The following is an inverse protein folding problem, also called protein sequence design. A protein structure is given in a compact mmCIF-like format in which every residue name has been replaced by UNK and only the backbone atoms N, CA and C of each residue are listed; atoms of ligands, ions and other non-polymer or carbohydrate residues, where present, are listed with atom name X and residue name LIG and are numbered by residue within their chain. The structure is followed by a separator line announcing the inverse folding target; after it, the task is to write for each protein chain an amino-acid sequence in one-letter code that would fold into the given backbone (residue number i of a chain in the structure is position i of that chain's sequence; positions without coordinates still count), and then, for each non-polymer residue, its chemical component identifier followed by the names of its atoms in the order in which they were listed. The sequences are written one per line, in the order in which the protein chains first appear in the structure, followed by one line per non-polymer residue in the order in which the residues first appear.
data_IF_946037066817
#
_entry.id   IF_946037066817
#
_cell.length_a   1.000
_cell.length_b   1.000
_cell.length_c   1.000
_cell.angle_alpha   90.00
_cell.angle_beta   90.00
_cell.angle_gamma   90.00
#
_symmetry.space_group_name_H-M   'P 1'
#
loop_
_entity.id
_entity.type
_entity.pdbx_description
1 polymer ?
#
# COMPACT_ATOMS: atom_id res chain seq x y z
N UNK A 1 -18.58 -24.11 22.72
CA UNK A 1 -19.97 -23.51 21.16
C UNK A 1 -18.57 -22.87 19.96
N UNK A 2 -19.09 -23.20 18.67
CA UNK A 2 -18.27 -22.76 17.56
C UNK A 2 -19.19 -21.63 16.76
N UNK A 3 -18.58 -20.66 16.09
CA UNK A 3 -18.85 -19.60 15.53
C UNK A 3 -19.56 -19.92 14.32
N UNK A 4 -20.48 -19.42 14.21
CA UNK A 4 -21.33 -19.69 13.00
C UNK A 4 -20.80 -18.92 11.48
N UNK A 5 -19.38 -17.86 11.62
CA UNK A 5 -19.11 -17.08 10.83
C UNK A 5 -17.78 -17.19 10.30
N UNK A 6 -17.30 -17.93 11.24
CA UNK A 6 -15.79 -18.28 10.38
C UNK A 6 -15.03 -19.74 11.38
N UNK A 7 -16.46 -20.62 12.27
CA UNK A 7 -15.51 -22.33 12.22
C UNK A 7 -15.22 -22.54 13.73
N UNK A 8 -14.76 -21.00 13.91
CA UNK A 8 -13.77 -21.40 15.19
C UNK A 8 -14.58 -21.59 16.49
N UNK A 9 -13.94 -22.61 17.25
CA UNK A 9 -14.22 -23.08 18.55
C UNK A 9 -14.02 -22.32 19.34
N UNK A 10 -14.80 -21.71 20.54
CA UNK A 10 -14.69 -20.62 21.09
C UNK A 10 -15.07 -21.15 22.70
N UNK A 11 -14.39 -21.07 23.71
CA UNK A 11 -15.20 -21.35 25.27
C UNK A 11 -16.97 -21.24 25.68
N UNK A 12 -17.12 -21.88 26.43
CA UNK A 12 -18.27 -21.68 26.55
C UNK A 12 -19.00 -20.69 26.83
N UNK A 13 -18.48 -19.66 27.71
CA UNK A 13 -18.56 -18.43 28.17
C UNK A 13 -18.29 -17.32 27.19
N UNK A 14 -17.71 -17.70 25.80
CA UNK A 14 -17.88 -16.38 25.56
C UNK A 14 -18.50 -15.40 24.28
N UNK A 15 -18.61 -14.48 24.50
CA UNK A 15 -19.56 -13.30 24.06
C UNK A 15 -19.17 -12.54 22.81
N UNK A 16 -18.14 -13.28 22.24
CA UNK A 16 -17.52 -12.66 21.28
C UNK A 16 -16.01 -13.93 20.61
N UNK A 17 -15.89 -13.52 19.23
CA UNK A 17 -15.31 -14.96 18.88
C UNK A 17 -13.54 -14.62 19.14
N UNK A 18 -13.16 -14.86 19.65
CA UNK A 18 -11.40 -14.21 19.50
C UNK A 18 -10.69 -14.63 17.99
N UNK A 19 -11.35 -15.72 16.71
CA UNK A 19 -10.41 -15.41 15.36
C UNK A 19 -11.57 -13.87 15.04
N UNK A 20 -12.80 -14.09 15.13
CA UNK A 20 -13.20 -13.12 13.71
C UNK A 20 -14.06 -12.00 14.46
N UNK A 21 -13.89 -11.79 16.03
CA UNK A 21 -14.87 -10.97 16.12
C UNK A 21 -15.97 -10.73 16.63
N UNK A 22 -17.07 -11.44 15.51
CA UNK A 22 -18.44 -11.67 15.57
C UNK A 22 -19.22 -12.01 16.97
N UNK A 23 -20.11 -11.29 17.44
CA UNK A 23 -20.86 -11.96 18.98
C UNK A 23 -21.48 -13.06 18.70
N UNK A 24 -20.85 -14.11 19.75
CA UNK A 24 -21.69 -15.18 19.71
C UNK A 24 -22.56 -15.25 21.00
N UNK A 25 -24.49 -15.16 20.25
CA UNK A 25 -24.77 -15.07 21.31
C UNK A 25 -25.26 -15.98 22.33
N UNK A 26 -25.10 -15.81 23.85
CA UNK A 26 -25.78 -16.41 24.61
C UNK A 26 -26.86 -15.76 25.33
N UNK A 27 -27.95 -16.62 25.72
CA UNK A 27 -29.07 -15.61 26.23
C UNK A 27 -29.11 -15.46 27.55
N UNK A 28 -29.66 -14.34 27.84
CA UNK A 28 -30.96 -14.08 29.37
C UNK A 28 -31.76 -13.29 28.33
N UNK A 29 -32.58 -13.55 28.00
CA UNK A 29 -34.13 -13.07 27.84
C UNK A 29 -34.87 -13.87 27.14
N UNK A 30 -36.81 -14.22 27.70
CA UNK A 30 -37.47 -15.19 27.56
C UNK A 30 -38.29 -14.48 25.73
N UNK A 31 -39.04 -15.68 25.56
CA UNK A 31 -39.70 -15.37 24.34
C UNK A 31 -40.55 -14.52 23.69
N UNK A 32 -40.73 -13.97 22.75
CA UNK A 32 -41.07 -13.30 22.41
C UNK A 32 -41.35 -12.81 20.56
N UNK A 33 -42.15 -12.98 19.70
CA UNK A 33 -42.47 -12.13 18.63
C UNK A 33 -41.27 -13.10 17.85
N UNK A 34 -41.74 -13.74 16.86
CA UNK A 34 -42.94 -13.87 14.99
C UNK A 34 -42.20 -13.05 14.32
N UNK A 35 -41.92 -13.58 13.25
CA UNK A 35 -42.65 -13.83 12.15
C UNK A 35 -41.87 -14.12 11.10
N UNK A 36 -42.54 -15.19 10.09
CA UNK A 36 -42.90 -15.59 8.26
C UNK A 36 -41.85 -15.94 8.24
N UNK A 37 -41.68 -16.91 7.83
CA UNK A 37 -42.01 -17.62 6.51
C UNK A 37 -41.13 -17.27 5.24
N UNK A 38 -40.75 -18.42 4.41
CA UNK A 38 -41.08 -19.17 3.41
C UNK A 38 -39.61 -18.92 2.72
N UNK A 39 -39.73 -20.47 2.60
CA UNK A 39 -39.45 -21.34 1.21
C UNK A 39 -38.65 -21.14 0.15
N UNK A 40 -37.19 -21.40 -0.58
CA UNK A 40 -37.61 -21.99 -1.94
C UNK A 40 -36.68 -22.46 -2.05
N UNK A 41 -36.76 -24.08 -2.64
CA UNK A 41 -35.95 -24.95 -2.94
C UNK A 41 -35.40 -24.49 -4.39
N UNK A 42 -34.12 -24.80 -4.75
CA UNK A 42 -33.78 -24.89 -5.92
C UNK A 42 -34.50 -23.85 -7.05
N UNK A 43 -33.41 -23.28 -8.18
CA UNK A 43 -33.52 -23.04 -9.74
C UNK A 43 -32.30 -22.67 -9.99
N UNK A 44 -31.64 -23.46 -10.98
CA UNK A 44 -30.57 -23.10 -11.91
C UNK A 44 -30.79 -21.93 -12.79
N UNK A 45 -29.70 -21.18 -12.60
CA UNK A 45 -29.21 -20.06 -14.11
C UNK A 45 -28.30 -20.10 -14.42
N UNK A 46 -27.42 -20.27 -15.47
CA UNK A 46 -26.54 -19.91 -15.99
C UNK A 46 -25.96 -18.59 -15.92
N UNK A 47 -24.90 -18.19 -15.54
CA UNK A 47 -24.17 -16.57 -15.57
C UNK A 47 -22.74 -16.96 -15.97
N UNK A 48 -22.25 -16.85 -17.40
CA UNK A 48 -21.58 -15.95 -18.01
C UNK A 48 -20.15 -15.71 -17.11
N UNK A 49 -18.99 -16.64 -17.46
CA UNK A 49 -17.87 -16.02 -17.41
C UNK A 49 -17.68 -14.19 -17.37
N UNK A 50 -17.55 -13.55 -16.16
CA UNK A 50 -16.92 -12.71 -16.15
C UNK A 50 -16.00 -12.12 -15.39
N UNK A 51 -14.83 -12.02 -16.30
CA UNK A 51 -13.74 -11.42 -15.88
C UNK A 51 -14.30 -10.57 -14.42
N UNK A 52 -13.70 -10.67 -12.95
CA UNK A 52 -13.76 -10.09 -11.98
C UNK A 52 -12.37 -9.05 -11.93
N UNK A 53 -12.13 -8.20 -12.78
CA UNK A 53 -11.29 -7.56 -12.23
C UNK A 53 -11.63 -6.10 -11.59
N UNK A 54 -11.88 -6.78 -10.44
CA UNK A 54 -12.04 -6.30 -9.29
C UNK A 54 -11.16 -6.01 -8.06
N UNK A 55 -10.55 -5.35 -7.79
CA UNK A 55 -10.57 -4.34 -6.61
C UNK A 55 -9.39 -3.26 -6.77
N UNK A 56 -10.56 -2.47 -6.44
CA UNK A 56 -9.59 -1.07 -6.42
C UNK A 56 -8.56 -0.70 -5.54
N UNK A 57 -7.54 -0.48 -6.23
CA UNK A 57 -6.24 -0.41 -5.89
C UNK A 57 -6.64 0.95 -5.26
N UNK A 58 -6.02 1.08 -4.05
CA UNK A 58 -6.67 2.33 -3.17
C UNK A 58 -5.41 3.33 -3.84
N UNK A 59 -6.02 4.05 -4.95
CA UNK A 59 -5.69 5.21 -5.76
C UNK A 59 -5.49 6.50 -4.94
N UNK A 60 -4.05 6.70 -4.19
CA UNK A 60 -4.75 7.64 -2.95
C UNK A 60 -5.26 8.98 -3.69
N UNK A 61 -6.00 9.24 -3.77
CA UNK A 61 -6.62 10.44 -4.28
C UNK A 61 -5.45 11.59 -4.74
N UNK A 62 -5.57 12.48 -6.00
CA UNK A 62 -4.63 13.12 -6.13
C UNK A 62 -4.87 14.11 -5.28
N UNK A 63 -3.92 14.88 -4.95
CA UNK A 63 -3.68 16.04 -4.30
C UNK A 63 -3.24 16.46 -5.50
N UNK A 64 -3.77 17.76 -5.77
CA UNK A 64 -2.96 18.63 -6.81
C UNK A 64 -1.52 19.25 -6.88
N UNK A 65 -1.02 19.14 -5.35
CA UNK A 65 -0.26 19.66 -5.22
C UNK A 65 1.33 18.16 -5.07
N UNK A 66 2.41 19.11 -5.86
CA UNK A 66 3.39 17.95 -5.83
C UNK A 66 4.02 17.72 -4.34
N UNK A 67 4.18 18.90 -4.03
CA UNK A 67 4.58 18.97 -2.50
C UNK A 67 4.11 18.26 -1.60
N UNK A 68 2.66 17.90 -1.61
CA UNK A 68 2.06 17.69 -0.66
C UNK A 68 1.83 15.85 -0.58
N UNK A 69 2.35 15.33 -2.31
CA UNK A 69 2.11 13.71 -2.49
C UNK A 69 3.91 13.64 -1.76
N UNK A 70 4.61 14.82 -1.92
CA UNK A 70 6.05 14.30 -1.36
C UNK A 70 6.01 14.13 -0.07
N UNK A 71 5.49 14.73 0.96
CA UNK A 71 5.51 15.21 2.01
C UNK A 71 4.37 14.04 3.11
N UNK A 72 3.08 13.54 2.60
CA UNK A 72 2.30 12.73 2.91
C UNK A 72 3.16 11.51 3.00
N UNK A 73 3.37 10.55 4.53
CA UNK A 73 4.13 9.21 4.10
C UNK A 73 2.52 8.20 5.01
N UNK A 74 1.59 8.84 4.45
CA UNK A 74 0.26 7.64 4.54
C UNK A 74 0.36 7.11 3.62
N UNK A 75 0.11 5.83 3.31
CA UNK A 75 -0.16 5.35 2.33
C UNK A 75 0.33 4.17 2.05
N UNK A 76 -0.32 3.47 1.04
CA UNK A 76 0.37 2.27 0.24
C UNK A 76 1.03 2.45 -0.70
N UNK A 77 1.90 1.73 -1.78
CA UNK A 77 2.25 2.45 -3.01
C UNK A 77 2.53 0.77 -3.98
N UNK A 78 1.97 0.57 -4.73
CA UNK A 78 2.11 -0.79 -5.91
C UNK A 78 3.52 -1.04 -6.24
N UNK A 79 3.95 -1.70 -6.93
CA UNK A 79 5.35 -2.69 -7.23
C UNK A 79 5.10 -1.81 -9.02
N UNK A 80 4.38 -1.66 -9.72
CA UNK A 80 4.46 -1.59 -10.82
C UNK A 80 4.83 0.57 -10.44
N UNK A 81 3.59 1.21 -9.76
CA UNK A 81 3.77 2.23 -9.91
C UNK A 81 4.88 3.07 -9.10
N UNK A 82 5.63 1.72 -7.88
CA UNK A 82 6.95 2.24 -7.59
C UNK A 82 7.81 2.39 -8.59
N UNK A 83 7.78 1.56 -9.64
CA UNK A 83 9.14 1.07 -10.37
C UNK A 83 8.75 2.50 -11.60
N UNK A 84 7.95 2.77 -11.96
CA UNK A 84 7.02 3.98 -13.03
C UNK A 84 7.61 5.03 -12.31
N UNK A 85 7.51 5.65 -11.12
CA UNK A 85 7.72 6.27 -9.92
C UNK A 85 9.63 6.37 -10.40
N UNK A 86 10.04 5.79 -9.83
CA UNK A 86 11.91 5.68 -10.19
C UNK A 86 12.43 5.71 -11.61
N UNK A 87 11.80 4.95 -12.52
CA UNK A 87 12.01 5.24 -13.93
C UNK A 87 11.99 6.76 -14.20
N UNK A 88 10.59 7.65 -13.85
CA UNK A 88 10.32 8.46 -14.46
C UNK A 88 11.48 9.98 -13.43
N UNK A 89 11.51 9.27 -12.28
CA UNK A 89 12.60 10.50 -11.41
C UNK A 89 14.22 10.40 -12.20
N UNK A 90 14.76 9.09 -12.64
CA UNK A 90 15.81 8.87 -13.90
C UNK A 90 15.56 9.04 -14.78
N UNK A 91 14.57 9.65 -15.15
CA UNK A 91 14.74 10.31 -16.77
C UNK A 91 14.46 11.63 -16.57
N UNK A 92 13.93 12.45 -15.22
CA UNK A 92 14.24 13.49 -15.32
C UNK A 92 15.63 13.76 -14.81
N UNK A 93 16.63 13.39 -14.18
CA UNK A 93 17.58 13.62 -13.89
C UNK A 93 18.55 13.63 -15.42
N UNK A 94 18.21 12.14 -16.35
CA UNK A 94 18.94 12.42 -17.32
C UNK A 94 18.52 13.75 -18.06
N UNK A 95 17.59 14.50 -18.23
CA UNK A 95 17.00 15.65 -18.70
C UNK A 95 18.17 16.88 -18.38
N UNK A 96 18.03 16.89 -16.67
CA UNK A 96 18.76 17.58 -16.14
C UNK A 96 20.57 17.43 -16.40
N UNK A 97 21.13 15.95 -16.57
CA UNK A 97 22.21 16.43 -17.00
C UNK A 97 22.54 16.98 -18.14
N UNK A 98 21.64 16.53 -19.59
CA UNK A 98 21.83 17.18 -20.54
C UNK A 98 21.93 18.44 -20.60
N UNK A 99 20.57 19.19 -19.89
CA UNK A 99 20.41 20.98 -19.67
C UNK A 99 22.16 21.19 -19.44
N UNK A 100 22.35 20.34 -17.61
CA UNK A 100 23.77 21.16 -17.36
C UNK A 100 24.87 20.52 -18.15
N UNK A 101 24.84 19.72 -19.22
CA UNK A 101 26.38 20.05 -19.91
C UNK A 101 26.11 21.06 -21.15
N UNK A 102 24.68 21.30 -21.52
CA UNK A 102 24.11 22.16 -22.87
C UNK A 102 25.09 23.68 -22.62
N UNK A 103 24.40 24.12 -20.85
CA UNK A 103 25.08 25.21 -20.21
C UNK A 103 26.31 25.45 -20.16
N UNK A 104 27.04 24.39 -19.65
CA UNK A 104 28.46 24.47 -19.74
C UNK A 104 29.21 24.46 -21.13
N UNK A 105 28.83 24.12 -21.99
CA UNK A 105 29.20 23.92 -23.49
C UNK A 105 29.35 25.57 -23.99
N UNK A 106 28.61 26.34 -23.31
CA UNK A 106 27.99 27.53 -23.84
C UNK A 106 28.84 28.99 -22.86
N UNK A 107 29.62 28.42 -22.02
CA UNK A 107 30.96 29.00 -21.35
C UNK A 107 30.16 30.02 -20.44
N UNK A 108 29.33 29.22 -20.29
CA UNK A 108 28.14 29.58 -18.45
C UNK A 108 29.30 29.01 -17.63
N UNK A 109 29.86 30.16 -16.65
CA UNK A 109 30.09 29.28 -15.54
C UNK A 109 29.36 28.60 -14.71
N UNK A 110 30.14 27.26 -14.16
CA UNK A 110 29.78 26.18 -13.36
C UNK A 110 27.97 26.52 -12.29
N UNK A 111 27.41 26.37 -13.17
CA UNK A 111 26.04 26.24 -13.19
C UNK A 111 25.38 25.01 -12.58
N UNK A 112 25.96 25.00 -11.60
CA UNK A 112 25.80 23.26 -10.86
C UNK A 112 24.33 23.24 -9.73
N UNK A 113 23.80 24.66 -9.78
CA UNK A 113 23.02 24.82 -9.41
C UNK A 113 21.66 24.06 -9.26
N UNK A 114 21.22 23.71 -10.17
CA UNK A 114 20.24 22.99 -11.14
C UNK A 114 20.18 21.50 -10.38
N UNK A 115 21.58 20.78 -10.93
CA UNK A 115 22.04 19.58 -10.25
C UNK A 115 21.25 19.58 -8.73
N UNK A 116 22.29 20.60 -8.03
CA UNK A 116 21.98 20.49 -6.40
C UNK A 116 20.17 20.26 -6.11
N UNK A 117 19.56 21.44 -6.57
CA UNK A 117 18.17 21.66 -6.90
C UNK A 117 17.45 20.07 -6.85
N UNK A 118 17.85 19.62 -8.03
CA UNK A 118 17.09 18.10 -8.84
C UNK A 118 17.53 17.46 -7.80
N UNK A 119 19.09 17.67 -6.83
CA UNK A 119 19.64 16.38 -5.94
C UNK A 119 18.32 16.24 -4.51
N UNK A 120 18.38 17.10 -4.43
CA UNK A 120 17.29 17.53 -2.94
C UNK A 120 16.18 17.02 -3.79
N UNK A 121 15.61 17.32 -4.34
CA UNK A 121 13.96 16.70 -4.63
C UNK A 121 14.09 15.37 -4.99
N UNK A 122 15.10 15.04 -5.57
CA UNK A 122 15.33 13.69 -5.91
C UNK A 122 15.40 12.64 -4.70
N UNK A 123 16.23 13.32 -3.74
CA UNK A 123 16.48 12.55 -1.86
C UNK A 123 14.88 12.38 -1.78
N UNK A 124 13.67 13.89 -1.66
CA UNK A 124 13.22 13.49 -1.12
C UNK A 124 12.08 12.73 -1.59
N UNK A 125 11.80 12.68 -3.13
CA UNK A 125 10.97 11.52 -3.95
C UNK A 125 11.25 10.03 -3.54
N UNK A 126 12.76 9.79 -3.49
CA UNK A 126 13.13 8.47 -3.38
C UNK A 126 12.69 8.06 -1.98
N UNK A 127 13.55 8.71 -1.17
CA UNK A 127 12.88 8.79 -0.23
C UNK A 127 10.96 8.10 0.83
N UNK A 128 10.38 9.18 -0.10
CA UNK A 128 8.57 9.22 0.13
C UNK A 128 7.97 7.65 -0.60
N UNK A 129 8.77 7.47 -1.99
CA UNK A 129 8.02 6.44 -2.39
C UNK A 129 8.69 5.29 -1.82
N UNK A 130 10.28 5.41 -1.47
CA UNK A 130 10.68 3.84 -0.33
C UNK A 130 9.76 3.86 1.07
N UNK A 131 9.31 4.28 1.48
CA UNK A 131 8.71 4.53 2.95
C UNK A 131 7.12 4.22 2.44
N UNK A 132 6.54 4.45 1.36
CA UNK A 132 5.17 3.96 1.16
C UNK A 132 5.52 2.49 0.46
N UNK A 133 6.40 2.08 0.07
CA UNK A 133 6.34 0.99 -0.19
C UNK A 133 6.54 -0.29 0.63
N UNK A 134 7.81 0.18 1.40
CA UNK A 134 7.93 -0.81 2.94
C UNK A 134 6.75 -0.95 3.41
N UNK A 135 5.64 0.35 3.54
CA UNK A 135 4.50 0.12 4.74
C UNK A 135 3.27 -1.04 3.36
N UNK A 136 3.63 -1.48 2.45
CA UNK A 136 3.18 -2.44 1.29
C UNK A 136 3.40 -3.45 2.06
N UNK A 137 4.66 -3.51 2.61
CA UNK A 137 5.18 -4.81 2.77
C UNK A 137 4.96 -5.58 4.33
N UNK A 138 4.55 -4.10 4.88
CA UNK A 138 4.44 -4.10 6.78
C UNK A 138 5.69 -4.12 7.11
N UNK A 139 6.30 -3.54 6.65
CA UNK A 139 7.21 -2.96 7.65
C UNK A 139 7.49 -1.18 7.47
N UNK A 140 8.21 -0.94 8.89
CA UNK A 140 8.19 -0.14 9.32
C UNK A 140 9.33 0.95 7.86
N UNK A 141 9.43 2.18 8.04
CA UNK A 141 9.96 2.82 7.07
C UNK A 141 11.45 3.04 8.00
N UNK A 142 11.65 2.42 8.90
CA UNK A 142 12.91 2.37 9.12
C UNK A 142 13.78 1.54 8.58
N UNK A 143 13.47 0.78 7.95
CA UNK A 143 14.42 -0.13 6.78
C UNK A 143 15.44 0.69 6.04
N UNK A 144 14.51 1.83 5.69
CA UNK A 144 15.62 2.55 4.60
C UNK A 144 16.96 2.63 5.22
N UNK A 145 16.83 2.92 6.24
CA UNK A 145 18.37 2.72 7.30
C UNK A 145 19.31 2.12 7.01
N UNK A 146 18.65 1.03 6.69
CA UNK A 146 19.53 0.17 6.13
C UNK A 146 20.72 0.19 4.77
N UNK A 147 20.06 0.93 3.94
CA UNK A 147 20.69 1.31 2.68
C UNK A 147 21.53 2.23 2.91
N UNK A 148 21.52 2.85 4.09
CA UNK A 148 22.81 3.42 4.33
C UNK A 148 24.58 2.40 4.60
N UNK A 149 24.45 1.15 4.80
CA UNK A 149 25.32 0.36 4.64
C UNK A 149 25.30 -0.18 3.46
N UNK A 150 26.52 0.35 2.53
CA UNK A 150 27.06 0.09 1.10
C UNK A 150 26.91 -1.36 0.75
N UNK A 151 26.74 -1.18 -0.81
CA UNK A 151 26.34 -2.78 -1.30
C UNK A 151 24.95 -3.26 -0.95
N UNK A 152 25.60 -3.90 0.50
CA UNK A 152 24.91 -5.37 1.45
C UNK A 152 23.60 -4.63 1.63
N UNK A 153 23.71 -2.92 2.02
CA UNK A 153 22.25 -2.55 2.77
C UNK A 153 21.44 -2.01 1.81
N UNK A 154 21.60 -1.67 0.31
CA UNK A 154 21.57 -1.49 -0.72
C UNK A 154 20.66 -2.83 -1.39
N UNK A 155 21.48 -3.81 -1.46
CA UNK A 155 21.06 -5.07 -1.86
C UNK A 155 19.89 -5.69 -1.21
N UNK A 156 19.60 -5.34 0.14
CA UNK A 156 18.55 -5.82 0.91
C UNK A 156 17.10 -5.00 0.79
N UNK A 157 17.64 -3.59 0.69
CA UNK A 157 16.55 -3.00 0.17
C UNK A 157 16.37 -3.17 -1.04
N UNK A 158 16.45 -3.25 -1.91
CA UNK A 158 16.03 -3.61 -3.01
C UNK A 158 15.36 -4.71 -3.31
N UNK A 159 15.97 -6.03 -2.75
CA UNK A 159 15.13 -7.06 -2.41
C UNK A 159 13.48 -6.73 -1.68
N UNK A 160 13.56 -5.67 -0.45
CA UNK A 160 12.39 -5.24 0.29
C UNK A 160 11.30 -5.05 -0.71
N UNK A 161 12.05 -3.77 -1.73
CA UNK A 161 11.17 -2.73 -2.50
C UNK A 161 10.61 -3.93 -3.74
N UNK A 162 11.23 -4.85 -3.80
CA UNK A 162 10.54 -6.26 -4.72
C UNK A 162 9.53 -7.07 -4.32
N UNK A 163 9.31 -7.33 -3.04
CA UNK A 163 8.76 -8.04 -2.57
C UNK A 163 7.37 -7.78 -2.68
N UNK A 164 6.23 -9.10 -2.73
CA UNK A 164 4.79 -8.46 -3.16
C UNK A 164 4.26 -8.18 -1.85
N UNK A 165 3.13 -7.53 -2.17
CA UNK A 165 2.06 -6.91 -1.32
C UNK A 165 1.36 -7.39 -0.01
N UNK A 166 1.52 -7.41 0.97
CA UNK A 166 0.85 -8.33 1.76
C UNK A 166 -0.35 -7.59 2.80
N UNK A 167 -1.16 -8.47 2.57
CA UNK A 167 -2.99 -7.84 2.50
C UNK A 167 -3.04 -7.88 3.74
N UNK A 168 -3.10 -9.47 4.35
CA UNK A 168 -3.39 -9.73 5.50
C UNK A 168 -2.48 -9.03 6.76
N UNK A 169 -3.03 -8.65 7.78
CA UNK A 169 -2.85 -8.05 8.81
C UNK A 169 -1.66 -6.93 8.42
N UNK A 170 -1.98 -6.10 7.49
CA UNK A 170 -1.07 -5.13 7.26
C UNK A 170 -1.49 -3.91 8.15
N UNK A 171 -0.19 -2.98 9.09
CA UNK A 171 -1.52 -1.78 9.92
C UNK A 171 -1.43 -0.81 8.82
N UNK A 172 -0.67 -0.37 8.01
CA UNK A 172 -0.80 0.68 7.14
C UNK A 172 -2.05 0.99 6.10
N UNK A 173 -2.48 -0.73 6.22
CA UNK A 173 -3.66 -0.54 5.25
C UNK A 173 -4.63 -0.28 5.66
N UNK A 174 -5.48 1.05 5.94
CA UNK A 174 -6.85 1.35 6.27
C UNK A 174 -8.13 1.06 5.74
N UNK A 175 -8.51 -0.27 6.37
CA UNK A 175 -9.78 -1.07 6.18
C UNK A 175 -10.56 -0.15 6.30
N UNK A 176 -11.55 1.08 5.17
CA UNK A 176 -12.41 1.23 5.44
C UNK A 176 -13.83 0.50 4.93
#
# INVERSE_FOLDING_TARGET
MFCTKCGAKNPEDATFCYKCGNEMYGTKDNPSDNKIVNDNVGKKEEVVNEKKENNSDTVQKPNSSLFEWLTSFEGVMSVKSFWFAQVALVLLGICVFFIDVSLLNVGAYNNTWLTWLYAIFYLFATISTEFRRLHDTNKSGAYILIGLIPIVGQIILLILLCLPRVEENNQWIKNK
#
